data_IF_562872309810
#
_entry.id   IF_562872309810
#
_cell.length_a   1.000
_cell.length_b   1.000
_cell.length_c   1.000
_cell.angle_alpha   90.00
_cell.angle_beta   90.00
_cell.angle_gamma   90.00
#
_symmetry.space_group_name_H-M   'P 1'
#
loop_
_entity.id
_entity.type
_entity.pdbx_description
1 polymer ?
#
# COMPACT_ATOMS: atom_id res chain seq x y z
N UNK A 1 7.15 -47.46 -0.47
CA UNK A 1 6.72 -46.28 -0.30
C UNK A 1 7.72 -45.08 -0.43
N UNK A 2 8.55 -44.86 -1.55
CA UNK A 2 9.78 -43.91 -2.21
C UNK A 2 9.20 -42.80 -1.98
N UNK A 3 9.19 -42.00 -0.51
CA UNK A 3 9.64 -40.60 -1.05
C UNK A 3 10.45 -40.05 -1.99
N UNK A 4 9.85 -39.35 -2.24
CA UNK A 4 10.50 -38.77 -3.50
C UNK A 4 10.97 -37.31 -2.83
N UNK A 5 12.69 -37.47 -2.98
CA UNK A 5 13.76 -36.66 -2.30
C UNK A 5 13.94 -35.98 -3.75
N UNK A 6 12.87 -34.79 -3.53
CA UNK A 6 12.78 -33.43 -3.94
C UNK A 6 14.23 -32.96 -3.87
N UNK A 7 15.17 -32.93 -4.48
CA UNK A 7 16.86 -32.20 -4.23
C UNK A 7 16.36 -31.35 -3.28
N UNK A 8 16.60 -30.76 -2.22
CA UNK A 8 16.15 -30.11 -0.98
C UNK A 8 17.15 -28.73 -1.18
N UNK A 9 18.35 -29.41 -2.12
CA UNK A 9 19.47 -28.16 -2.54
C UNK A 9 18.87 -27.09 -3.39
N UNK A 10 17.67 -27.57 -4.73
CA UNK A 10 16.89 -26.80 -5.70
C UNK A 10 15.63 -26.15 -4.79
N UNK A 11 15.58 -27.26 -3.65
CA UNK A 11 14.46 -25.93 -3.11
C UNK A 11 14.92 -24.89 -2.26
N UNK A 12 15.96 -25.18 -1.88
CA UNK A 12 16.43 -24.49 -0.49
C UNK A 12 17.10 -22.81 -1.81
N UNK A 13 17.66 -23.42 -3.04
CA UNK A 13 18.13 -22.16 -4.39
C UNK A 13 16.52 -21.31 -4.61
N UNK A 14 15.67 -21.89 -4.50
CA UNK A 14 14.58 -21.52 -5.10
C UNK A 14 13.83 -20.78 -4.32
N UNK A 15 13.91 -20.71 -2.73
CA UNK A 15 13.78 -20.00 -1.50
C UNK A 15 14.32 -19.28 -1.34
N UNK A 16 15.80 -19.04 -1.62
CA UNK A 16 16.46 -18.22 -1.30
C UNK A 16 16.32 -17.35 -2.64
N UNK A 17 15.96 -17.26 -3.30
CA UNK A 17 15.77 -16.08 -4.85
C UNK A 17 14.21 -15.62 -3.96
N UNK A 18 13.66 -16.60 -4.01
CA UNK A 18 12.24 -15.69 -3.54
C UNK A 18 12.34 -15.09 -2.23
N UNK A 19 13.02 -15.29 -1.22
CA UNK A 19 13.52 -14.48 0.10
C UNK A 19 14.02 -13.36 -0.23
N UNK A 20 15.38 -13.42 -1.00
CA UNK A 20 15.60 -11.89 -1.85
C UNK A 20 14.62 -10.94 -2.40
N UNK A 21 14.28 -11.56 -3.32
CA UNK A 21 12.67 -11.06 -3.99
C UNK A 21 11.63 -9.95 -2.57
N UNK A 22 11.33 -11.06 -1.80
CA UNK A 22 10.24 -10.87 -0.98
C UNK A 22 11.01 -9.02 -0.22
N UNK A 23 12.17 -9.45 0.33
CA UNK A 23 13.07 -8.53 0.92
C UNK A 23 12.96 -6.61 0.13
N UNK A 24 13.09 -7.21 -0.65
CA UNK A 24 13.68 -6.10 -2.02
C UNK A 24 12.41 -5.47 -2.12
N UNK A 25 11.31 -6.12 -2.17
CA UNK A 25 9.28 -5.46 -2.26
C UNK A 25 9.42 -5.02 -1.04
N UNK A 26 9.29 -5.36 0.19
CA UNK A 26 9.09 -4.98 1.32
C UNK A 26 9.62 -3.87 1.80
N UNK A 27 10.92 -3.89 1.20
CA UNK A 27 11.18 -2.43 1.86
C UNK A 27 11.30 -1.40 0.45
N UNK A 28 11.21 -1.88 -0.74
CA UNK A 28 10.34 -0.55 -1.50
C UNK A 28 9.16 -0.21 -1.21
N UNK A 29 8.54 -1.20 -0.66
CA UNK A 29 6.88 -0.94 -0.44
C UNK A 29 7.05 -0.18 1.44
N UNK A 30 7.97 -0.20 1.86
CA UNK A 30 7.81 0.82 3.34
C UNK A 30 8.57 2.08 2.76
N UNK A 31 9.57 2.16 1.83
CA UNK A 31 9.39 3.43 1.36
C UNK A 31 8.54 3.98 0.77
N UNK A 32 7.61 3.62 0.25
CA UNK A 32 6.53 3.99 -0.72
C UNK A 32 6.79 4.16 -2.17
N UNK A 33 7.63 3.24 -3.27
CA UNK A 33 7.86 3.63 -4.28
C UNK A 33 7.87 2.52 -5.21
N UNK A 34 7.64 1.25 -4.41
CA UNK A 34 7.01 0.75 -4.85
C UNK A 34 5.87 0.24 -5.84
N UNK A 35 5.86 -0.27 -7.28
CA UNK A 35 4.82 -0.21 -8.52
C UNK A 35 4.17 -1.21 -8.25
N UNK A 36 2.54 -1.69 -8.00
CA UNK A 36 2.08 -3.25 -8.34
C UNK A 36 2.60 -3.85 -9.26
N UNK A 37 3.37 -4.81 -9.30
CA UNK A 37 3.03 -5.33 -10.78
C UNK A 37 2.67 -6.76 -10.76
N UNK A 38 1.56 -6.82 -11.25
CA UNK A 38 0.45 -7.96 -11.33
C UNK A 38 1.18 -9.37 -11.54
N UNK A 39 2.40 -9.95 -11.44
CA UNK A 39 3.47 -11.12 -11.65
C UNK A 39 3.39 -11.10 -10.11
N UNK A 40 3.73 -10.50 -9.26
CA UNK A 40 3.82 -10.87 -7.84
C UNK A 40 2.77 -11.58 -7.15
N UNK A 41 1.87 -11.55 -8.24
CA UNK A 41 0.68 -12.60 -7.37
C UNK A 41 0.89 -13.83 -7.43
N UNK A 42 1.34 -14.35 -8.37
CA UNK A 42 1.80 -16.05 -8.65
C UNK A 42 3.11 -16.07 -8.24
N UNK A 43 3.65 -15.19 -8.17
CA UNK A 43 4.78 -15.02 -7.01
C UNK A 43 4.61 -15.78 -5.21
N UNK A 44 3.97 -14.83 -5.27
CA UNK A 44 3.24 -14.92 -3.68
C UNK A 44 2.39 -16.52 -3.55
N UNK A 45 2.05 -16.99 -4.24
CA UNK A 45 1.51 -18.26 -4.13
C UNK A 45 2.22 -19.16 -4.32
N UNK A 46 3.47 -19.08 -4.64
CA UNK A 46 4.99 -19.66 -4.84
C UNK A 46 5.53 -20.28 -3.95
N UNK A 47 6.19 -18.71 -3.35
CA UNK A 47 6.49 -18.67 -1.93
C UNK A 47 6.00 -19.39 -0.77
N UNK A 48 4.62 -18.91 -0.64
CA UNK A 48 3.78 -19.30 0.63
C UNK A 48 3.60 -20.74 0.28
N UNK A 49 3.64 -22.08 -0.87
CA UNK A 49 3.74 -23.07 -0.79
C UNK A 49 5.11 -23.41 -0.10
N UNK A 50 5.81 -22.95 -1.05
CA UNK A 50 7.72 -23.50 -1.08
C UNK A 50 8.08 -22.96 0.82
N UNK A 51 7.43 -21.98 1.43
CA UNK A 51 7.56 -21.92 3.19
C UNK A 51 6.71 -23.00 3.37
N UNK A 52 5.77 -23.37 3.03
CA UNK A 52 4.96 -24.48 3.46
C UNK A 52 5.78 -26.05 3.74
N UNK A 53 6.64 -26.06 2.11
CA UNK A 53 6.85 -26.98 1.87
C UNK A 53 8.08 -27.33 3.27
N UNK A 54 8.88 -26.60 3.06
CA UNK A 54 10.52 -26.35 3.55
C UNK A 54 9.84 -26.89 5.29
N UNK A 55 9.34 -25.81 5.85
CA UNK A 55 8.33 -26.04 7.26
C UNK A 55 8.21 -27.68 7.84
N UNK A 56 7.73 -28.31 6.62
CA UNK A 56 7.08 -29.70 6.84
C UNK A 56 8.17 -30.26 6.63
N UNK A 57 9.24 -30.42 6.31
CA UNK A 57 10.66 -31.03 6.16
C UNK A 57 11.71 -31.32 7.69
N UNK A 58 11.99 -32.87 7.15
CA UNK A 58 12.40 -33.46 8.64
C UNK A 58 14.15 -33.09 8.90
N UNK A 59 14.50 -31.95 8.24
CA UNK A 59 15.39 -31.89 8.79
C UNK A 59 15.17 -30.56 9.38
N UNK A 60 15.62 -29.95 10.62
CA UNK A 60 15.55 -28.80 11.62
C UNK A 60 16.08 -27.54 10.76
N UNK A 61 17.28 -27.41 10.18
CA UNK A 61 17.09 -26.56 9.35
C UNK A 61 16.78 -26.08 8.42
N UNK A 62 16.29 -27.03 7.95
CA UNK A 62 15.24 -26.60 6.15
C UNK A 62 14.42 -26.20 6.66
N UNK A 63 13.55 -26.93 7.82
CA UNK A 63 12.19 -26.68 8.52
C UNK A 63 12.54 -25.18 9.31
N UNK A 64 13.53 -24.94 9.87
CA UNK A 64 13.63 -23.36 10.11
C UNK A 64 14.18 -22.60 9.13
N UNK A 65 14.13 -22.58 8.50
CA UNK A 65 14.68 -21.81 7.05
C UNK A 65 12.87 -21.39 6.09
N UNK A 66 11.84 -22.52 6.38
CA UNK A 66 10.72 -21.93 6.10
C UNK A 66 9.64 -21.46 7.16
N UNK A 67 10.01 -21.48 8.49
CA UNK A 67 9.97 -20.66 9.10
C UNK A 67 10.32 -19.52 9.00
N UNK A 68 11.26 -18.96 8.63
CA UNK A 68 11.79 -17.47 8.38
C UNK A 68 11.00 -17.02 6.89
N UNK A 69 11.02 -17.59 5.83
CA UNK A 69 10.23 -17.41 4.78
C UNK A 69 9.09 -16.99 5.13
N UNK A 70 7.99 -17.76 5.83
CA UNK A 70 7.11 -17.78 6.48
C UNK A 70 6.56 -16.20 7.13
N UNK A 71 7.57 -15.81 7.95
CA UNK A 71 7.82 -14.56 8.74
C UNK A 71 7.85 -13.49 7.67
N UNK A 72 8.97 -13.67 6.91
CA UNK A 72 8.95 -12.61 6.20
C UNK A 72 7.30 -12.22 4.96
N UNK A 73 6.87 -13.61 4.71
CA UNK A 73 5.63 -13.74 4.20
C UNK A 73 4.66 -12.63 4.67
N UNK A 74 4.38 -12.79 6.25
CA UNK A 74 3.49 -12.12 7.38
C UNK A 74 3.88 -10.41 7.39
N UNK A 75 5.54 -10.15 7.32
CA UNK A 75 5.57 -8.63 7.18
C UNK A 75 5.42 -7.67 6.26
N UNK A 76 5.67 -8.32 4.92
CA UNK A 76 5.47 -8.49 3.36
C UNK A 76 3.57 -7.87 3.65
N UNK A 77 2.73 -8.95 4.06
CA UNK A 77 1.26 -8.24 4.03
C UNK A 77 1.27 -7.32 5.22
N UNK A 78 1.62 -6.79 6.28
CA UNK A 78 1.33 -6.52 6.97
C UNK A 78 1.86 -4.89 6.21
N UNK A 79 3.02 -4.52 6.05
CA UNK A 79 3.56 -3.46 4.98
C UNK A 79 2.44 -3.14 4.03
N UNK A 80 2.00 -3.86 3.32
CA UNK A 80 0.33 -3.69 2.24
C UNK A 80 -0.18 -2.89 3.07
N UNK A 81 -0.59 -3.66 4.24
CA UNK A 81 -2.21 -3.03 4.58
C UNK A 81 -1.48 -1.49 5.03
N UNK A 82 -0.22 -1.41 5.50
CA UNK A 82 -0.30 -0.28 6.50
C UNK A 82 0.22 0.72 5.39
N UNK A 83 0.96 0.49 4.20
CA UNK A 83 0.90 1.86 2.72
C UNK A 83 -0.71 1.52 1.86
N UNK A 84 -1.49 0.91 2.29
CA UNK A 84 -3.16 0.64 1.73
C UNK A 84 -3.15 2.04 2.03
N UNK A 85 -3.56 1.63 3.30
CA UNK A 85 -4.18 2.86 4.71
C UNK A 85 -3.81 3.95 4.46
N UNK A 86 -2.21 4.29 4.45
CA UNK A 86 -1.88 5.72 3.97
C UNK A 86 -2.16 6.00 3.03
N UNK A 87 -2.38 5.79 1.75
CA UNK A 87 -2.68 6.18 0.63
C UNK A 87 -3.72 6.59 0.72
N UNK A 88 -4.84 5.36 1.44
CA UNK A 88 -6.54 5.79 1.61
C UNK A 88 -6.09 7.26 1.79
N UNK A 89 -5.56 7.45 3.46
CA UNK A 89 -5.83 8.84 4.36
C UNK A 89 -5.28 9.63 3.25
N UNK A 90 -4.23 9.38 2.53
CA UNK A 90 -3.68 10.89 1.82
C UNK A 90 -4.77 11.34 0.53
N UNK A 91 -5.70 10.48 -0.52
CA UNK A 91 -6.37 10.92 -0.54
C UNK A 91 -7.46 11.59 -0.14
N UNK A 92 -7.98 10.96 0.36
CA UNK A 92 -9.30 11.48 1.54
C UNK A 92 -8.97 12.79 2.28
N UNK A 93 -7.63 13.08 2.61
CA UNK A 93 -7.23 14.58 2.87
C UNK A 93 -6.82 15.36 1.85
N UNK A 94 -6.89 15.05 0.72
CA UNK A 94 -6.63 15.58 -0.52
C UNK A 94 -8.16 16.48 -0.81
N UNK A 95 -9.05 15.30 -0.99
CA UNK A 95 -10.07 15.32 -1.25
C UNK A 95 -11.16 16.50 0.05
N UNK A 96 -10.95 16.19 0.86
CA UNK A 96 -10.95 17.00 1.79
C UNK A 96 -10.69 18.82 1.83
N UNK A 97 -9.19 18.96 1.43
CA UNK A 97 -8.73 19.96 1.00
C UNK A 97 -9.64 20.73 -0.24
N UNK A 98 -9.65 19.87 -1.14
CA UNK A 98 -10.57 20.35 -2.43
C UNK A 98 -11.25 20.68 -2.09
N UNK A 99 -12.37 20.11 -1.07
CA UNK A 99 -13.72 20.77 -0.79
C UNK A 99 -13.84 21.82 0.02
N UNK A 100 -12.26 22.10 0.63
CA UNK A 100 -12.68 23.73 1.74
C UNK A 100 -11.86 24.76 0.88
N UNK A 101 -11.32 24.29 0.05
CA UNK A 101 -10.94 25.50 -1.07
C UNK A 101 -12.34 25.57 -1.70
N UNK A 102 -13.40 24.57 -2.22
CA UNK A 102 -14.38 25.04 -2.94
C UNK A 102 -15.35 25.68 -1.52
N UNK A 103 -15.39 25.45 -0.40
CA UNK A 103 -15.89 26.17 0.07
C UNK A 103 -15.79 27.29 0.59
N UNK A 104 -14.58 28.21 0.76
CA UNK A 104 -13.87 29.02 0.92
C UNK A 104 -13.98 30.26 -0.59
N UNK A 105 -14.00 29.57 -1.38
CA UNK A 105 -14.07 30.50 -3.26
C UNK A 105 -15.26 30.86 -2.86
N UNK A 106 -16.85 29.66 -2.99
CA UNK A 106 -18.25 30.49 -2.57
C UNK A 106 -18.10 31.17 -1.72
N UNK A 107 -17.33 31.10 -0.56
CA UNK A 107 -18.06 32.07 0.43
C UNK A 107 -17.49 33.74 0.42
N UNK A 108 -16.35 33.12 -0.18
CA UNK A 108 -15.31 35.02 -0.63
C UNK A 108 -16.59 35.58 -2.02
N UNK A 109 -17.37 34.62 -2.81
CA UNK A 109 -17.82 35.00 -3.90
C UNK A 109 -19.46 35.58 -3.36
N UNK A 110 -20.00 34.68 -2.59
CA UNK A 110 -21.28 35.30 -1.75
C UNK A 110 -20.84 36.68 -0.89
N UNK A 111 -19.73 37.12 -0.49
CA UNK A 111 -19.17 37.94 0.72
C UNK A 111 -19.16 39.21 -0.55
N UNK A 112 -18.36 39.24 -2.04
CA UNK A 112 -18.25 39.84 -3.15
C UNK A 112 -19.97 40.40 -3.51
N UNK A 113 -20.59 39.42 -4.10
CA UNK A 113 -22.34 39.85 -3.82
C UNK A 113 -22.90 40.45 -3.01
N UNK A 114 -22.74 40.26 -2.23
CA UNK A 114 -23.40 40.96 -0.86
C UNK A 114 -23.07 42.66 -0.74
N UNK A 115 -21.52 42.78 -0.80
CA UNK A 115 -20.74 44.04 -1.01
C UNK A 115 -21.55 45.08 -1.52
N UNK A 116 -21.36 44.28 -2.99
CA UNK A 116 -21.87 44.93 -4.64
C UNK A 116 -23.00 45.45 -4.38
N UNK A 117 -24.29 44.42 -3.57
CA UNK A 117 -25.40 44.87 -3.66
C UNK A 117 -25.68 45.96 -2.55
N UNK A 118 -25.58 45.91 -1.38
CA UNK A 118 -25.20 47.08 -0.51
C UNK A 118 -24.93 48.37 -1.18
N UNK A 119 -23.52 48.23 -1.77
CA UNK A 119 -22.89 49.54 -2.61
C UNK A 119 -24.18 50.07 -3.61
N UNK A 120 -24.49 49.29 -4.24
CA UNK A 120 -25.35 49.58 -4.87
C UNK A 120 -26.72 50.29 -4.48
N UNK A 121 -27.43 49.72 -3.76
CA UNK A 121 -28.87 50.23 -2.34
C UNK A 121 -28.26 51.90 -2.10
N UNK A 122 -26.96 51.62 -1.51
CA UNK A 122 -26.73 52.89 -1.37
C UNK A 122 -26.12 54.27 -1.90
N UNK A 123 -26.33 53.95 -3.29
CA UNK A 123 -25.72 55.12 -4.44
C UNK A 123 -27.42 55.54 -4.56
N UNK A 124 -28.08 54.53 -4.82
CA UNK A 124 -29.86 54.38 -4.98
C UNK A 124 -30.44 55.24 -3.69
N UNK A 125 -29.98 55.00 -2.42
CA UNK A 125 -30.55 55.81 -1.55
C UNK A 125 -30.09 57.65 -1.60
N UNK A 126 -28.79 58.12 -2.34
CA UNK A 126 -28.07 58.99 -2.20
C UNK A 126 -28.89 59.92 -2.90
N UNK A 127 -29.06 59.33 -4.19
CA UNK A 127 -29.92 59.77 -5.81
C UNK A 127 -31.00 60.02 -5.53
N UNK A 128 -31.76 60.10 -4.72
CA UNK A 128 -33.32 60.83 -3.99
C UNK A 128 -33.22 61.69 -3.35
#
# INVERSE_FOLDING_TARGET
>A
MEKKDMNVSVLLDKAAEHTSLLSEITETKAAGTWRNDRRFKADYEEMTKLAEILRGHDDENVSMYGFRMQMLIGEFVETDIVCHDKVVHLREVRNQEELLQLAAYRAVEAYRILAEENAAEQQLRQSI
#
